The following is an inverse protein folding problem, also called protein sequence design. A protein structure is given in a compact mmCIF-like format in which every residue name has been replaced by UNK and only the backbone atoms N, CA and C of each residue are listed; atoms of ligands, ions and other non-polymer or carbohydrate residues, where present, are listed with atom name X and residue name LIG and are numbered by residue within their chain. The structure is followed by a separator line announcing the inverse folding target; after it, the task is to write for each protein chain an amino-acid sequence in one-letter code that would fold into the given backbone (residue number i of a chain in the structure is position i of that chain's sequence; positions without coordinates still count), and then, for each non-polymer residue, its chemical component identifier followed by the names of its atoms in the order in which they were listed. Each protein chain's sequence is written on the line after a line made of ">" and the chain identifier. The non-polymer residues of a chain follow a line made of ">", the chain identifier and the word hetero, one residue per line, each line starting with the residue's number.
data_IF_548596204508
#
_entry.id   IF_548596204508
#
_cell.length_a   1.000
_cell.length_b   1.000
_cell.length_c   1.000
_cell.angle_alpha   90.00
_cell.angle_beta   90.00
_cell.angle_gamma   90.00
#
_symmetry.space_group_name_H-M   'P 1'
#
loop_
_entity.id
_entity.type
_entity.pdbx_description
1 polymer ?
#
# COMPACT_ATOMS: atom_id res chain seq x y z
N UNK A 1 -13.41 4.95 -5.18
CA UNK A 1 -12.68 4.86 -6.64
C UNK A 1 -13.20 4.32 -7.68
N UNK A 2 -13.83 4.49 -8.80
CA UNK A 2 -13.97 3.49 -9.31
C UNK A 2 -13.23 1.97 -9.85
N UNK A 3 -13.39 0.75 -10.02
CA UNK A 3 -12.55 0.11 -10.14
C UNK A 3 -12.98 -0.98 -11.77
N UNK A 4 -12.18 -1.77 -12.42
CA UNK A 4 -12.40 -2.67 -13.07
C UNK A 4 -12.33 -3.97 -12.38
N UNK A 5 -12.76 -5.21 -12.71
CA UNK A 5 -12.14 -6.61 -12.50
C UNK A 5 -11.38 -6.99 -13.42
N UNK A 6 -10.18 -7.32 -13.26
CA UNK A 6 -9.30 -7.83 -14.32
C UNK A 6 -8.49 -9.31 -14.02
N UNK A 7 -8.26 -10.06 -14.75
CA UNK A 7 -7.15 -11.53 -14.51
C UNK A 7 -5.63 -10.71 -14.02
N UNK A 8 -5.22 -11.77 -13.27
CA UNK A 8 -3.93 -11.12 -12.52
C UNK A 8 -2.95 -11.07 -14.06
N UNK A 9 -2.83 -11.66 -15.39
CA UNK A 9 -1.75 -11.63 -15.88
C UNK A 9 -2.15 -10.07 -17.01
N UNK A 10 -2.90 -9.62 -16.81
CA UNK A 10 -3.69 -8.07 -17.20
C UNK A 10 -2.74 -7.25 -16.56
N UNK A 11 -2.60 -7.57 -14.96
CA UNK A 11 -1.83 -6.28 -14.53
C UNK A 11 -0.09 -5.89 -14.43
N UNK A 12 -0.18 -4.79 -14.49
CA UNK A 12 1.20 -4.20 -14.73
C UNK A 12 2.39 -3.69 -13.68
N UNK A 13 3.70 -3.37 -13.62
CA UNK A 13 3.59 -2.98 -12.65
C UNK A 13 3.68 -1.58 -12.23
N UNK A 14 3.30 -1.14 -10.77
CA UNK A 14 3.08 0.24 -10.56
C UNK A 14 1.27 0.14 -10.92
N UNK A 15 0.25 -0.57 -11.06
CA UNK A 15 -0.82 -1.22 -10.77
C UNK A 15 -1.41 -1.05 -9.59
N UNK A 16 -2.28 -0.28 -9.39
CA UNK A 16 -3.33 0.06 -8.11
C UNK A 16 -4.11 -0.61 -8.48
N UNK A 17 -4.49 -1.60 -7.23
CA UNK A 17 -5.33 -2.85 -6.75
C UNK A 17 -6.27 -2.90 -5.61
N UNK A 18 -7.58 -3.35 -5.12
CA UNK A 18 -7.78 -3.82 -4.19
C UNK A 18 -7.33 -5.67 -4.10
N UNK A 19 -7.04 -5.26 -2.99
CA UNK A 19 -6.59 -6.84 -2.46
C UNK A 19 -6.80 -7.49 -0.82
N UNK A 20 -7.51 -8.82 -0.12
CA UNK A 20 -6.46 -8.92 1.12
C UNK A 20 -5.45 -8.69 0.87
N UNK A 21 -4.84 -8.02 2.55
CA UNK A 21 -3.82 -8.06 3.11
C UNK A 21 -3.53 -7.96 4.48
N UNK A 22 -2.32 -8.77 5.23
CA UNK A 22 -2.10 -9.36 6.17
C UNK A 22 -1.11 -7.71 6.44
N UNK A 23 -1.55 -6.68 6.88
CA UNK A 23 -1.15 -5.61 8.37
C UNK A 23 -0.51 -5.50 9.01
N UNK A 24 0.98 -5.36 9.51
CA UNK A 24 1.90 -5.79 10.70
C UNK A 24 0.75 -4.84 11.87
N UNK A 25 1.38 -5.53 12.75
CA UNK A 25 0.89 -4.60 14.11
C UNK A 25 0.95 -3.44 14.47
N UNK A 26 2.64 -3.48 13.87
CA UNK A 26 3.55 -1.97 14.11
C UNK A 26 3.28 -0.99 13.24
N UNK A 27 2.25 -1.47 12.01
CA UNK A 27 1.67 -0.42 10.62
C UNK A 27 0.56 0.26 11.44
N UNK A 28 -0.09 0.07 12.72
CA UNK A 28 -1.27 0.31 13.28
C UNK A 28 -0.68 1.86 13.99
N UNK A 29 -1.64 2.97 13.61
CA UNK A 29 -1.77 4.24 14.02
C UNK A 29 -1.97 4.88 15.44
N UNK A 30 -3.13 3.82 15.75
CA UNK A 30 -3.52 3.31 17.07
C UNK A 30 -3.57 1.84 17.35
N UNK A 31 -2.50 1.56 18.29
CA UNK A 31 -2.43 0.21 18.95
C UNK A 31 -2.77 -0.38 19.63
N UNK A 32 -4.47 0.42 20.24
CA UNK A 32 -5.40 0.49 21.13
C UNK A 32 -7.01 0.46 20.63
N UNK A 33 -6.47 0.98 19.05
CA UNK A 33 -7.95 0.36 18.76
C UNK A 33 -8.92 -0.80 18.68
N UNK A 34 -9.95 -0.44 18.71
CA UNK A 34 -11.01 -1.07 19.03
C UNK A 34 -11.58 -1.64 17.90
N UNK A 35 -11.99 -1.25 16.43
CA UNK A 35 -12.67 -1.11 15.64
C UNK A 35 -12.17 -2.58 15.27
N UNK A 36 -12.91 -2.61 14.12
CA UNK A 36 -13.40 -4.43 13.32
C UNK A 36 -12.13 -4.36 12.72
N UNK A 37 -11.31 -3.37 12.04
CA UNK A 37 -10.28 -3.52 11.26
C UNK A 37 -8.97 -4.13 12.23
N UNK A 38 -8.94 -2.90 13.62
CA UNK A 38 -7.87 -2.94 14.20
C UNK A 38 -7.78 -4.22 14.69
N UNK A 39 -8.77 -5.46 15.21
CA UNK A 39 -9.36 -6.50 15.85
C UNK A 39 -8.46 -7.47 14.78
N UNK A 40 -8.71 -7.77 13.85
CA UNK A 40 -8.36 -8.47 12.27
C UNK A 40 -6.62 -8.63 12.32
N UNK A 41 -6.30 -7.28 12.24
CA UNK A 41 -4.66 -7.14 12.14
C UNK A 41 -4.05 -7.50 13.51
N UNK A 42 -4.82 -6.98 14.77
CA UNK A 42 -3.71 -7.96 16.09
C UNK A 42 -4.07 -9.16 15.89
N UNK A 43 -5.33 -10.23 15.06
CA UNK A 43 -5.13 -11.65 15.06
C UNK A 43 -4.47 -11.79 14.01
N UNK A 44 -3.81 -11.45 13.21
CA UNK A 44 -3.10 -11.82 11.76
C UNK A 44 -4.09 -11.98 10.58
N UNK A 45 -5.25 -11.53 10.83
CA UNK A 45 -6.18 -11.60 9.38
C UNK A 45 -6.09 -10.58 8.47
N UNK A 46 -6.41 -11.14 7.20
CA UNK A 46 -6.09 -10.30 6.06
C UNK A 46 -7.20 -9.36 5.99
N UNK A 47 -6.93 -8.25 5.55
CA UNK A 47 -8.40 -6.56 5.17
C UNK A 47 -7.65 -6.45 3.93
N UNK A 48 -8.77 -6.29 3.18
CA UNK A 48 -9.21 -5.16 1.95
C UNK A 48 -8.12 -4.36 2.19
N UNK A 49 -7.33 -3.69 1.35
CA UNK A 49 -6.84 -2.37 1.62
C UNK A 49 -6.09 -1.99 -0.27
N UNK A 50 -6.21 -0.98 -0.75
CA UNK A 50 -5.63 -0.90 -1.65
C UNK A 50 -3.91 -1.15 -1.99
N UNK A 51 -3.55 -1.95 -3.23
CA UNK A 51 -2.21 -2.29 -2.92
C UNK A 51 -1.04 -1.72 -3.99
N UNK A 52 -0.15 -1.31 -4.45
CA UNK A 52 0.87 -1.64 -5.39
C UNK A 52 1.44 -2.66 -6.19
N UNK A 53 1.18 -2.62 -7.15
CA UNK A 53 1.67 -3.91 -7.94
C UNK A 53 3.47 -4.01 -8.30
N UNK A 54 4.11 -4.34 -7.13
CA UNK A 54 5.52 -4.45 -7.29
C UNK A 54 6.01 -5.42 -8.23
N UNK A 55 5.50 -6.28 -8.36
CA UNK A 55 5.51 -7.46 -9.30
C UNK A 55 4.77 -8.06 -10.22
N UNK A 56 4.89 -8.30 -11.31
CA UNK A 56 3.79 -8.94 -12.53
C UNK A 56 4.25 -10.14 -12.51
N UNK A 57 2.99 -11.05 -12.48
CA UNK A 57 3.49 -12.42 -13.07
C UNK A 57 1.99 -13.17 -13.68
N UNK A 58 1.69 -14.09 -14.53
CA UNK A 58 0.30 -14.57 -15.15
C UNK A 58 -0.09 -14.81 -14.04
N UNK A 59 0.10 -15.46 -12.78
CA UNK A 59 -0.89 -16.63 -12.22
C UNK A 59 -0.54 -15.51 -10.51
N UNK A 60 0.27 -14.84 -10.48
CA UNK A 60 0.48 -14.39 -8.81
C UNK A 60 1.15 -12.98 -9.19
N UNK A 61 1.03 -11.97 -8.14
CA UNK A 61 1.55 -10.61 -8.62
C UNK A 61 2.10 -10.56 -6.62
N UNK A 62 3.38 -9.45 -7.02
CA UNK A 62 3.54 -9.15 -5.52
C UNK A 62 3.49 -7.64 -5.63
N UNK A 63 2.73 -7.51 -4.10
CA UNK A 63 2.44 -6.09 -3.95
C UNK A 63 3.06 -5.70 -2.83
N UNK A 64 2.90 -4.21 -2.37
CA UNK A 64 2.85 -3.57 -1.13
C UNK A 64 1.72 -2.88 -0.57
N UNK A 65 0.92 -2.72 0.41
CA UNK A 65 -0.32 -1.95 0.88
C UNK A 65 -0.14 -0.49 0.88
N UNK A 66 -0.76 0.29 0.51
CA UNK A 66 -1.32 1.67 0.89
C UNK A 66 -1.62 2.07 2.08
N UNK A 67 -1.44 3.25 2.77
CA UNK A 67 -2.54 3.65 3.92
C UNK A 67 -2.49 5.24 4.02
N UNK A 68 -3.17 5.53 4.53
CA UNK A 68 -3.47 7.47 4.13
C UNK A 68 -3.51 7.48 6.00
N UNK A 69 -3.87 7.20 6.95
CA UNK A 69 -3.27 7.40 8.16
C UNK A 69 -4.77 8.77 8.54
N UNK A 70 -6.27 8.50 7.90
CA UNK A 70 -6.86 9.15 8.34
C UNK A 70 -6.91 10.62 7.23
N UNK A 71 -6.06 10.56 6.18
CA UNK A 71 -5.75 11.58 5.28
C UNK A 71 -4.85 13.02 5.71
N UNK A 72 -4.39 12.24 6.88
CA UNK A 72 -3.53 13.08 7.39
C UNK A 72 -1.87 13.30 6.57
N UNK A 73 -1.45 14.73 6.73
CA UNK A 73 -0.13 15.13 5.85
C UNK A 73 1.12 14.39 6.70
N UNK A 74 1.36 14.13 8.01
CA UNK A 74 2.59 13.54 9.00
C UNK A 74 1.94 11.73 8.84
N UNK A 75 2.93 11.12 9.15
CA UNK A 75 2.87 9.93 10.12
C UNK A 75 2.46 10.41 11.53
N UNK A 76 1.26 9.11 12.24
CA UNK A 76 1.13 9.11 13.60
C UNK A 76 2.72 9.18 14.11
N UNK A 77 2.30 9.96 15.12
CA UNK A 77 3.59 10.24 16.46
C UNK A 77 3.86 9.13 17.11
N UNK A 78 3.11 8.22 17.17
CA UNK A 78 2.87 6.88 17.79
C UNK A 78 3.98 5.65 16.88
N UNK A 79 4.18 6.09 16.10
CA UNK A 79 5.15 5.31 15.03
C UNK A 79 6.64 5.66 15.62
N UNK A 80 7.29 4.67 16.31
CA UNK A 80 8.18 4.45 16.23
C UNK A 80 9.80 4.79 15.58
N UNK A 81 9.73 3.75 13.80
CA UNK A 81 9.98 3.76 13.28
C UNK A 81 9.36 4.06 11.77
N UNK A 82 9.22 5.25 11.66
CA UNK A 82 8.81 5.88 10.53
C UNK A 82 9.56 5.46 8.77
N UNK A 83 10.49 4.82 9.32
CA UNK A 83 11.19 4.53 7.79
C UNK A 83 10.98 3.15 7.03
N UNK A 84 10.19 2.69 7.34
CA UNK A 84 8.83 1.41 6.98
C UNK A 84 7.94 1.91 6.42
N UNK A 85 7.73 3.34 6.26
CA UNK A 85 6.68 4.34 5.14
C UNK A 85 7.41 4.91 4.06
N UNK A 86 6.92 4.79 2.51
CA UNK A 86 7.16 5.36 1.30
C UNK A 86 6.36 6.45 1.44
N UNK A 87 6.94 7.67 1.43
CA UNK A 87 5.70 8.56 1.27
C UNK A 87 5.37 9.01 -0.24
N UNK A 88 4.03 9.38 -0.86
CA UNK A 88 3.39 9.81 -1.93
C UNK A 88 2.61 11.36 -1.36
N UNK A 89 3.38 12.70 -2.08
CA UNK A 89 2.73 13.69 -1.89
C UNK A 89 0.88 13.61 -2.38
N UNK A 90 0.35 14.25 -1.43
CA UNK A 90 1.04 15.26 -0.05
C UNK A 90 1.73 14.75 1.13
N UNK A 91 1.63 13.40 1.27
CA UNK A 91 2.50 13.64 2.83
C UNK A 91 3.84 14.01 2.29
N UNK A 92 4.09 14.48 3.82
CA UNK A 92 5.60 14.81 4.11
C UNK A 92 6.49 13.95 4.35
N UNK A 93 8.20 14.47 3.94
CA UNK A 93 9.20 13.14 4.23
C UNK A 93 9.80 13.31 5.60
N UNK A 94 8.75 12.27 6.28
CA UNK A 94 9.20 12.17 7.51
C UNK A 94 10.30 10.80 8.09
N UNK A 95 10.85 10.00 6.78
CA UNK A 95 11.99 9.57 6.57
C UNK A 95 13.06 9.53 5.46
N UNK A 96 14.12 8.54 5.31
CA UNK A 96 15.20 9.34 4.13
C UNK A 96 14.47 9.19 2.80
N UNK A 97 13.19 8.79 2.39
CA UNK A 97 12.81 9.04 1.38
C UNK A 97 12.26 10.12 0.55
N UNK A 98 12.04 10.46 -0.81
CA UNK A 98 11.72 11.38 -1.07
C UNK A 98 10.41 11.20 -1.41
N UNK A 99 9.22 12.05 -1.39
CA UNK A 99 7.77 11.74 -1.48
C UNK A 99 7.75 11.28 -3.06
N UNK A 100 6.90 10.43 -3.66
CA UNK A 100 6.59 10.32 -5.13
C UNK A 100 5.69 10.83 -5.22
N UNK A 101 5.66 11.24 -6.37
CA UNK A 101 4.14 12.04 -7.38
C UNK A 101 2.93 11.42 -6.84
N UNK A 102 2.03 12.48 -6.38
CA UNK A 102 0.78 12.25 -6.09
C UNK A 102 -0.16 11.43 -7.21
N UNK A 103 -0.85 10.59 -6.44
CA UNK A 103 -1.51 9.83 -7.32
C UNK A 103 -2.76 10.49 -7.74
N UNK A 104 -3.02 9.96 -9.19
CA UNK A 104 -3.58 11.01 -10.18
C UNK A 104 -5.20 10.44 -9.64
N UNK A 105 -5.34 9.28 -8.84
CA UNK A 105 -6.48 8.66 -8.21
C UNK A 105 -7.35 9.37 -6.84
N UNK A 106 -6.41 10.03 -6.36
CA UNK A 106 -6.43 10.28 -4.92
C UNK A 106 -5.45 11.60 -4.67
N UNK A 107 -6.41 12.39 -4.26
CA UNK A 107 -6.26 13.74 -3.53
C UNK A 107 -5.22 13.84 -2.23
N UNK A 108 -5.26 12.62 -1.28
CA UNK A 108 -5.25 12.41 0.08
C UNK A 108 -3.58 11.98 0.17
N UNK A 109 -3.15 12.30 1.17
CA UNK A 109 -1.82 11.96 1.42
C UNK A 109 -1.68 10.44 2.12
N UNK A 110 -0.59 9.67 1.15
CA UNK A 110 -0.48 8.32 1.45
C UNK A 110 0.97 8.15 1.50
N UNK A 111 1.02 6.52 2.29
CA UNK A 111 2.86 5.86 2.41
C UNK A 111 2.26 4.71 1.98
N UNK A 112 3.45 4.13 1.15
CA UNK A 112 3.58 2.44 0.78
C UNK A 112 4.29 2.04 2.08
N UNK A 113 3.86 0.69 2.35
CA UNK A 113 4.27 -0.17 3.59
C UNK A 113 5.79 -0.37 3.10
N UNK A 114 6.41 -0.50 3.83
CA UNK A 114 7.95 -0.98 3.68
C UNK A 114 8.04 -2.82 4.48
N UNK A 115 7.70 -2.85 5.30
CA UNK A 115 7.49 -3.44 6.00
C UNK A 115 7.98 -5.08 5.02
N UNK A 116 7.04 -5.39 3.90
CA UNK A 116 6.66 -6.85 3.48
C UNK A 116 6.47 -6.63 2.30
N UNK A 117 6.28 -7.37 1.18
CA UNK A 117 5.82 -7.64 0.49
C UNK A 117 4.98 -9.17 0.60
N UNK A 118 3.85 -8.84 -0.34
CA UNK A 118 2.81 -9.97 -0.39
C UNK A 118 2.43 -10.62 -1.83
N UNK A 119 2.18 -11.38 -1.98
CA UNK A 119 2.10 -12.51 -2.77
C UNK A 119 0.21 -12.59 -3.18
N UNK A 120 -0.61 -12.34 -3.78
CA UNK A 120 -1.81 -12.39 -4.39
C UNK A 120 -2.09 -13.58 -5.68
N UNK A 121 -2.86 -13.71 -5.11
CA UNK A 121 -3.00 -15.11 -6.01
C UNK A 121 -4.69 -15.39 -6.75
N UNK A 122 -5.54 -14.41 -6.11
CA UNK A 122 -6.44 -14.38 -6.42
C UNK A 122 -6.85 -13.59 -7.54
N UNK A 123 -8.08 -13.71 -8.35
CA UNK A 123 -8.48 -13.61 -9.57
C UNK A 123 -9.75 -13.74 -9.57
N UNK A 124 -10.94 -12.75 -10.37
CA UNK A 124 -10.13 -11.40 -10.94
C UNK A 124 -9.92 -10.53 -9.52
N UNK A 125 -8.82 -9.25 -9.90
CA UNK A 125 -9.22 -8.28 -8.77
C UNK A 125 -9.54 -7.29 -9.33
N UNK A 126 -9.38 -6.58 -8.51
CA UNK A 126 -10.35 -5.25 -8.62
C UNK A 126 -9.37 -4.19 -8.68
N UNK A 127 -8.68 -3.69 -10.45
CA UNK A 127 -7.86 -2.61 -10.02
C UNK A 127 -8.55 -1.21 -9.99
N UNK A 128 -7.82 -0.17 -9.73
CA UNK A 128 -8.44 0.91 -9.92
C UNK A 128 -8.13 1.37 -10.99
N UNK A 129 -9.50 2.46 -11.39
CA UNK A 129 -9.13 2.84 -12.50
C UNK A 129 -8.59 4.55 -12.66
N UNK A 130 -7.34 4.15 -13.56
CA UNK A 130 -6.91 5.11 -14.18
C UNK A 130 -5.54 4.70 -12.59
N UNK A 131 -5.81 3.88 -11.97
CA UNK A 131 -4.59 4.19 -10.58
C UNK A 131 -3.66 3.17 -11.14
N UNK A 132 -2.15 4.15 -11.07
CA UNK A 132 -1.15 3.27 -11.61
C UNK A 132 -0.33 4.75 -11.42
N UNK A 133 1.01 4.24 -10.46
CA UNK A 133 2.06 5.31 -10.56
C UNK A 133 3.05 5.34 -11.27
N UNK A 134 3.22 4.53 -12.18
CA UNK A 134 4.48 4.50 -12.91
C UNK A 134 5.30 3.65 -12.68
N UNK A 135 6.11 2.50 -13.36
CA UNK A 135 6.92 1.44 -13.33
C UNK A 135 8.13 2.13 -12.56
N UNK A 136 8.77 3.15 -12.78
CA UNK A 136 9.69 3.99 -11.94
C UNK A 136 9.40 4.17 -10.05
N UNK A 137 8.48 5.00 -10.24
CA UNK A 137 7.70 5.17 -8.48
C UNK A 137 7.69 3.65 -7.68
N UNK A 138 7.37 2.66 -8.56
CA UNK A 138 7.23 1.39 -8.32
C UNK A 138 8.42 0.88 -7.85
N UNK A 139 9.10 1.14 -8.79
CA UNK A 139 10.53 0.40 -8.54
C UNK A 139 11.34 1.02 -7.16
N UNK A 140 11.39 2.02 -6.95
CA UNK A 140 11.79 2.68 -6.07
C UNK A 140 11.21 2.04 -4.53
N UNK A 141 10.12 2.33 -4.46
CA UNK A 141 9.08 1.38 -3.51
C UNK A 141 9.85 -0.44 -3.15
N UNK A 142 10.21 -0.72 -4.15
CA UNK A 142 10.36 -2.21 -4.39
C UNK A 142 11.83 -1.91 -3.86
N UNK A 143 12.99 -1.36 -4.59
CA UNK A 143 14.16 -1.21 -4.09
C UNK A 143 14.30 -0.53 -2.39
N UNK A 144 12.89 -0.20 -1.94
CA UNK A 144 13.47 0.57 -0.77
C UNK A 144 12.24 -1.00 0.56
N UNK A 145 12.02 -1.63 -0.33
CA UNK A 145 11.67 -2.29 0.74
C UNK A 145 12.26 -3.39 1.76
N UNK A 146 12.12 -3.53 2.96
CA UNK A 146 13.06 -4.36 3.70
C UNK A 146 12.89 -5.42 3.87
N UNK A 147 13.78 -6.41 4.39
CA UNK A 147 13.98 -8.15 4.03
C UNK A 147 13.38 -8.25 5.39
#
# INVERSE_FOLDING_TARGET
>A
MPFTEVPLNTLVVGDIIYCDVRIDKNDMADPNSKSTTARKINNGQPVTRLAVVLVAGATSVRVTYLATFAGATALPASFADKSYWYPFTPATKESTYDPLPARADSPVAQWASLRATQTVTQTPVKRVDGGNIGTASADLIRAAMKA
#
